data_IF_373283164039
#
_entry.id   IF_373283164039
#
_cell.length_a   1.000
_cell.length_b   1.000
_cell.length_c   1.000
_cell.angle_alpha   90.00
_cell.angle_beta   90.00
_cell.angle_gamma   90.00
#
_symmetry.space_group_name_H-M   'P 1'
#
loop_
_entity.id
_entity.type
_entity.pdbx_description
1 polymer ?
#
# COMPACT_ATOMS: atom_id res chain seq x y z
N UNK A 1 1.82 -47.87 -5.05
CA UNK A 1 0.72 -48.11 -3.63
C UNK A 1 -0.25 -47.55 -4.08
N UNK A 2 -1.82 -47.66 -4.27
CA UNK A 2 -2.79 -47.22 -4.31
C UNK A 2 -3.44 -47.21 -3.18
N UNK A 3 -3.39 -45.98 -2.04
CA UNK A 3 -3.58 -45.65 -1.03
C UNK A 3 -5.14 -46.41 -0.93
N UNK A 4 -5.64 -46.89 0.40
CA UNK A 4 -7.29 -47.24 0.77
C UNK A 4 -8.06 -46.17 1.13
N UNK A 5 -9.18 -46.11 1.42
CA UNK A 5 -9.98 -45.00 1.63
C UNK A 5 -10.12 -44.90 3.03
N UNK A 6 -9.09 -45.48 3.90
CA UNK A 6 -8.66 -45.05 5.42
C UNK A 6 -7.94 -44.12 5.19
N UNK A 7 -6.95 -44.34 4.41
CA UNK A 7 -5.58 -44.24 4.30
C UNK A 7 -6.16 -42.44 3.22
N UNK A 8 -6.67 -42.22 2.59
CA UNK A 8 -7.22 -40.93 1.81
C UNK A 8 -7.73 -40.22 2.91
N UNK A 9 -8.98 -41.05 3.78
CA UNK A 9 -9.70 -40.34 4.74
C UNK A 9 -8.53 -39.54 5.57
N UNK A 10 -7.56 -40.30 5.81
CA UNK A 10 -6.41 -39.30 7.40
C UNK A 10 -5.66 -38.50 6.45
N UNK A 11 -5.63 -38.69 5.08
CA UNK A 11 -4.94 -37.27 4.70
C UNK A 11 -5.57 -36.04 4.47
N UNK A 12 -7.13 -36.47 4.41
CA UNK A 12 -7.98 -35.14 4.66
C UNK A 12 -8.05 -34.63 5.65
N UNK A 13 -8.47 -36.05 6.93
CA UNK A 13 -8.62 -35.10 8.07
C UNK A 13 -7.97 -34.75 8.77
N UNK A 14 -6.65 -35.14 8.59
CA UNK A 14 -5.12 -34.71 9.57
C UNK A 14 -4.62 -33.57 8.80
N UNK A 15 -5.15 -32.81 7.21
CA UNK A 15 -4.89 -31.90 6.57
C UNK A 15 -4.36 -30.55 7.17
N UNK A 16 -3.69 -29.71 7.27
CA UNK A 16 -3.13 -28.51 7.91
C UNK A 16 -4.33 -27.46 7.39
N UNK A 17 -4.78 -27.63 6.27
CA UNK A 17 -5.63 -26.77 5.65
C UNK A 17 -7.00 -27.32 6.01
N UNK A 18 -7.85 -26.04 5.83
CA UNK A 18 -9.50 -26.38 6.34
C UNK A 18 -10.05 -26.99 4.38
N UNK A 19 -10.70 -27.87 4.63
CA UNK A 19 -10.89 -28.43 3.22
C UNK A 19 -12.82 -28.37 3.25
N UNK A 20 -12.93 -28.37 2.10
CA UNK A 20 -14.75 -28.07 1.83
C UNK A 20 -14.53 -28.56 0.79
N UNK A 21 -16.19 -29.23 0.45
CA UNK A 21 -16.21 -29.64 -0.85
C UNK A 21 -18.13 -29.31 -0.67
N UNK A 22 -17.95 -29.14 -2.21
CA UNK A 22 -19.87 -28.61 -2.80
C UNK A 22 -20.16 -29.54 -3.86
N UNK A 23 -21.70 -29.89 -3.89
CA UNK A 23 -22.17 -30.55 -4.82
C UNK A 23 -22.07 -29.51 -5.75
N UNK A 24 -23.20 -30.20 -7.20
CA UNK A 24 -23.21 -29.25 -8.13
C UNK A 24 -25.15 -28.30 -7.91
N UNK A 25 -25.06 -28.35 -6.94
CA UNK A 25 -26.33 -27.62 -6.45
C UNK A 25 -25.84 -26.32 -5.67
N UNK A 26 -24.36 -26.01 -5.52
CA UNK A 26 -23.32 -25.09 -4.96
C UNK A 26 -23.52 -25.19 -3.56
N UNK A 27 -24.06 -26.54 -2.99
CA UNK A 27 -23.97 -26.67 -1.54
C UNK A 27 -22.96 -27.25 -0.81
N UNK A 28 -22.04 -26.90 -0.27
CA UNK A 28 -21.32 -27.51 1.40
C UNK A 28 -21.82 -28.47 1.38
N UNK A 29 -21.11 -30.08 1.20
CA UNK A 29 -21.84 -31.06 1.51
C UNK A 29 -20.53 -31.80 2.84
N UNK A 30 -19.12 -31.44 2.72
CA UNK A 30 -18.15 -31.57 3.41
C UNK A 30 -17.19 -30.69 3.86
N UNK A 31 -16.75 -30.68 4.86
CA UNK A 31 -15.88 -29.87 5.52
C UNK A 31 -14.72 -31.15 6.43
N UNK A 32 -13.41 -31.00 6.36
CA UNK A 32 -12.89 -31.76 7.13
C UNK A 32 -12.70 -31.40 8.93
N UNK A 33 -12.23 -32.13 9.43
CA UNK A 33 -11.87 -31.88 10.80
C UNK A 33 -10.82 -30.48 11.03
N UNK A 34 -10.05 -29.56 10.26
CA UNK A 34 -9.49 -28.70 10.65
C UNK A 34 -10.29 -27.30 10.66
N UNK A 35 -11.10 -28.12 9.27
CA UNK A 35 -12.23 -26.44 9.17
C UNK A 35 -13.46 -26.71 10.00
N UNK A 36 -14.03 -27.32 10.94
CA UNK A 36 -14.82 -27.76 11.78
C UNK A 36 -14.20 -27.24 13.37
N UNK A 37 -12.51 -27.45 13.83
CA UNK A 37 -11.95 -27.04 14.69
C UNK A 37 -12.03 -25.54 14.75
N UNK A 38 -11.48 -24.96 13.46
CA UNK A 38 -11.39 -23.58 13.16
C UNK A 38 -12.49 -23.02 13.72
N UNK A 39 -13.64 -23.27 12.81
CA UNK A 39 -15.30 -22.38 12.79
C UNK A 39 -15.68 -22.89 14.58
N UNK A 40 -15.77 -23.79 14.97
CA UNK A 40 -16.36 -24.49 16.04
C UNK A 40 -17.30 -24.81 16.02
N UNK A 41 -17.92 -25.10 14.58
CA UNK A 41 -19.01 -25.49 14.50
C UNK A 41 -18.93 -26.80 13.78
N UNK A 42 -20.24 -27.47 13.95
CA UNK A 42 -20.78 -29.15 13.63
C UNK A 42 -21.25 -29.49 12.17
N UNK A 43 -20.45 -30.19 11.67
CA UNK A 43 -20.90 -30.71 10.11
C UNK A 43 -22.37 -30.24 9.82
N UNK A 44 -23.35 -30.37 10.36
CA UNK A 44 -24.77 -30.03 10.44
C UNK A 44 -25.06 -28.40 10.12
N UNK A 45 -24.42 -28.08 11.25
CA UNK A 45 -24.67 -26.27 11.17
C UNK A 45 -23.97 -25.60 9.60
N UNK A 46 -22.79 -26.38 9.50
CA UNK A 46 -22.32 -26.15 7.97
C UNK A 46 -22.73 -26.17 6.49
N UNK A 47 -23.54 -27.58 6.86
CA UNK A 47 -23.49 -28.29 5.77
C UNK A 47 -24.88 -27.03 5.01
N UNK A 48 -24.71 -27.11 3.58
CA UNK A 48 -25.28 -25.96 2.77
C UNK A 48 -24.78 -24.89 2.56
N UNK A 49 -25.54 -23.54 3.27
CA UNK A 49 -24.69 -22.82 3.25
C UNK A 49 -23.97 -21.88 4.18
N UNK A 50 -24.44 -23.09 5.30
CA UNK A 50 -23.45 -22.62 6.71
C UNK A 50 -22.02 -22.04 6.76
N UNK A 51 -21.45 -22.39 6.34
CA UNK A 51 -20.27 -21.47 5.35
C UNK A 51 -20.32 -19.88 5.46
N UNK A 52 -21.13 -19.54 4.88
CA UNK A 52 -21.17 -18.05 4.77
C UNK A 52 -21.70 -17.23 5.88
N UNK A 53 -22.73 -18.08 7.29
CA UNK A 53 -22.50 -17.59 8.33
C UNK A 53 -21.56 -17.27 9.25
N UNK A 54 -20.42 -17.87 8.91
CA UNK A 54 -18.57 -16.79 9.05
C UNK A 54 -18.17 -16.05 8.63
N UNK A 55 -18.79 -15.63 7.02
CA UNK A 55 -18.30 -14.66 6.65
C UNK A 55 -18.32 -13.27 7.20
N UNK A 56 -17.33 -12.25 7.25
CA UNK A 56 -17.58 -11.28 7.94
C UNK A 56 -18.47 -9.92 6.80
N UNK A 57 -19.93 -9.16 7.54
CA UNK A 57 -20.15 -8.89 6.88
C UNK A 57 -19.78 -8.13 5.50
N UNK A 58 -19.11 -7.30 5.66
CA UNK A 58 -18.42 -6.72 4.61
C UNK A 58 -17.89 -7.53 3.28
N UNK A 59 -17.81 -8.53 3.44
CA UNK A 59 -16.76 -10.20 2.29
C UNK A 59 -17.73 -10.76 1.63
N UNK A 60 -19.04 -10.53 2.72
CA UNK A 60 -20.38 -11.16 2.32
C UNK A 60 -20.49 -11.40 0.49
N UNK A 61 -21.08 -9.84 0.19
CA UNK A 61 -21.27 -9.97 -1.43
C UNK A 61 -20.46 -10.03 -2.57
N UNK A 62 -19.19 -10.44 -2.21
CA UNK A 62 -17.87 -10.60 -2.41
C UNK A 62 -17.60 -11.76 -2.69
N UNK A 63 -17.69 -12.33 -1.70
CA UNK A 63 -17.31 -14.20 -1.38
C UNK A 63 -18.41 -14.65 -2.86
N UNK A 64 -19.63 -14.58 -1.99
CA UNK A 64 -20.59 -15.10 -2.64
C UNK A 64 -20.98 -15.27 -4.09
N UNK A 65 -20.29 -13.62 -4.62
CA UNK A 65 -20.06 -13.36 -6.38
C UNK A 65 -19.21 -14.12 -7.03
N UNK A 66 -17.64 -14.35 -6.56
CA UNK A 66 -16.82 -14.64 -6.93
C UNK A 66 -17.35 -16.69 -7.21
N UNK A 67 -17.73 -17.35 -6.26
CA UNK A 67 -18.35 -18.21 -5.92
C UNK A 67 -19.42 -18.88 -6.44
N UNK A 68 -20.14 -18.14 -6.86
CA UNK A 68 -21.34 -18.42 -7.94
C UNK A 68 -20.70 -18.29 -9.72
N UNK A 69 -20.23 -17.12 -9.56
CA UNK A 69 -19.28 -16.95 -10.94
C UNK A 69 -18.37 -17.98 -11.17
N UNK A 70 -18.01 -18.54 -10.29
CA UNK A 70 -16.60 -20.02 -10.79
C UNK A 70 -17.72 -21.04 -11.26
N UNK A 71 -18.78 -21.16 -9.91
CA UNK A 71 -19.50 -22.45 -10.67
C UNK A 71 -20.03 -22.63 -12.02
N UNK A 72 -20.67 -21.50 -12.51
CA UNK A 72 -21.42 -20.87 -13.71
C UNK A 72 -20.45 -21.25 -14.44
N UNK A 73 -19.27 -20.43 -14.83
CA UNK A 73 -18.45 -21.01 -15.46
C UNK A 73 -17.18 -22.38 -15.52
N UNK A 74 -17.57 -23.09 -14.36
CA UNK A 74 -16.59 -23.75 -14.10
C UNK A 74 -14.99 -24.13 -14.05
N UNK A 75 -14.71 -22.75 -13.51
CA UNK A 75 -13.62 -22.41 -13.84
C UNK A 75 -13.19 -22.68 -11.93
N UNK A 76 -11.90 -22.53 -11.38
CA UNK A 76 -11.03 -22.53 -10.50
C UNK A 76 -11.25 -21.08 -9.75
N UNK A 77 -11.12 -20.97 -8.61
CA UNK A 77 -11.23 -18.96 -7.96
C UNK A 77 -10.22 -19.19 -6.84
N UNK A 78 -9.78 -18.22 -6.73
CA UNK A 78 -9.25 -18.01 -5.91
C UNK A 78 -9.74 -16.55 -5.06
N UNK A 79 -10.10 -16.40 -3.91
CA UNK A 79 -10.41 -15.35 -2.84
C UNK A 79 -10.15 -15.06 -1.31
N UNK A 80 -9.71 -14.08 -1.02
CA UNK A 80 -9.16 -13.64 0.50
C UNK A 80 -10.40 -12.88 1.13
N UNK A 81 -10.88 -13.21 2.43
CA UNK A 81 -11.97 -12.66 3.40
C UNK A 81 -11.46 -12.78 4.91
N UNK A 82 -12.25 -12.16 5.41
CA UNK A 82 -12.48 -12.86 6.73
C UNK A 82 -13.44 -14.10 7.18
N UNK A 83 -13.45 -14.93 7.78
CA UNK A 83 -13.98 -15.86 8.60
C UNK A 83 -13.87 -15.55 9.57
N UNK A 84 -14.74 -15.90 10.52
CA UNK A 84 -15.13 -16.45 11.80
C UNK A 84 -14.33 -17.73 12.57
N UNK A 85 -13.42 -17.26 13.12
CA UNK A 85 -12.72 -18.75 14.10
C UNK A 85 -13.96 -18.56 15.49
N UNK A 86 -14.00 -20.10 16.43
CA UNK A 86 -14.86 -20.53 16.73
C UNK A 86 -14.41 -19.39 18.29
N UNK A 87 -13.80 -18.42 18.67
CA UNK A 87 -13.39 -17.85 19.64
C UNK A 87 -14.48 -16.04 19.24
N UNK A 88 -14.73 -16.39 17.96
CA UNK A 88 -15.21 -14.86 17.45
C UNK A 88 -14.40 -14.15 16.97
N UNK A 89 -13.26 -14.24 16.53
CA UNK A 89 -12.59 -13.41 16.38
C UNK A 89 -12.36 -13.68 14.41
N UNK A 90 -12.38 -12.50 13.83
CA UNK A 90 -12.10 -12.98 12.27
C UNK A 90 -11.00 -12.86 12.12
N UNK A 91 -10.59 -13.83 11.26
CA UNK A 91 -9.31 -14.18 10.17
C UNK A 91 -9.40 -13.96 9.09
N UNK A 92 -8.29 -13.65 8.19
CA UNK A 92 -8.10 -13.17 6.68
C UNK A 92 -7.93 -14.99 6.69
N UNK A 93 -8.34 -15.81 5.37
CA UNK A 93 -8.92 -16.83 4.74
C UNK A 93 -8.63 -16.58 3.46
N UNK A 94 -7.24 -17.22 2.74
CA UNK A 94 -7.21 -17.54 1.24
C UNK A 94 -7.87 -18.68 0.88
N UNK A 95 -8.64 -18.49 0.08
CA UNK A 95 -9.42 -20.04 -0.47
C UNK A 95 -9.57 -19.53 -1.44
N UNK A 96 -9.16 -21.14 -2.14
CA UNK A 96 -8.86 -21.79 -3.69
C UNK A 96 -10.38 -22.79 -3.70
N UNK A 97 -10.64 -22.54 -4.81
CA UNK A 97 -11.82 -23.62 -4.91
C UNK A 97 -11.00 -24.02 -6.52
N UNK A 98 -11.42 -25.70 -6.96
CA UNK A 98 -11.39 -25.94 -8.13
C UNK A 98 -12.22 -27.04 -8.35
N UNK A 99 -13.12 -27.18 -9.34
CA UNK A 99 -13.80 -27.83 -10.06
C UNK A 99 -13.41 -29.84 -10.27
N UNK A 100 -14.44 -30.42 -9.82
CA UNK A 100 -13.56 -31.73 -9.90
C UNK A 100 -15.30 -32.87 -10.44
N UNK A 101 -14.67 -33.63 -11.24
CA UNK A 101 -15.67 -34.34 -12.05
C UNK A 101 -15.18 -35.90 -11.57
N UNK A 102 -16.67 -36.40 -11.84
CA UNK A 102 -16.09 -37.80 -11.75
C UNK A 102 -16.56 -38.51 -13.24
N UNK A 103 -16.06 -40.08 -13.24
CA UNK A 103 -15.88 -40.58 -14.48
C UNK A 103 -15.06 -39.66 -15.94
N UNK A 104 -15.87 -40.04 -16.99
CA UNK A 104 -15.32 -39.55 -18.46
C UNK A 104 -16.06 -37.91 -18.46
N UNK A 105 -15.82 -36.81 -17.55
CA UNK A 105 -16.19 -35.74 -17.93
C UNK A 105 -16.90 -35.00 -16.85
N UNK A 106 -17.96 -36.19 -15.91
CA UNK A 106 -19.60 -35.32 -15.57
C UNK A 106 -18.99 -34.39 -14.47
N UNK A 107 -19.20 -33.37 -14.59
CA UNK A 107 -18.73 -32.29 -13.46
C UNK A 107 -19.87 -32.58 -12.20
N UNK A 108 -18.94 -32.44 -10.94
CA UNK A 108 -19.62 -33.22 -9.75
C UNK A 108 -19.42 -32.28 -8.67
N UNK A 109 -19.13 -31.33 -8.40
CA UNK A 109 -19.06 -29.68 -8.31
C UNK A 109 -17.75 -29.49 -7.61
N UNK A 110 -17.24 -28.39 -6.33
CA UNK A 110 -15.43 -27.96 -5.96
C UNK A 110 -15.63 -28.85 -4.88
N UNK A 111 -14.19 -28.71 -5.20
CA UNK A 111 -13.26 -29.12 -3.59
C UNK A 111 -12.45 -27.92 -3.35
N UNK A 112 -12.27 -27.47 -2.42
CA UNK A 112 -11.52 -25.99 -1.94
C UNK A 112 -10.61 -26.27 -0.67
N UNK A 113 -9.58 -25.68 -0.47
CA UNK A 113 -8.95 -25.33 0.63
C UNK A 113 -8.93 -23.97 1.21
N UNK A 114 -8.84 -23.66 1.85
CA UNK A 114 -8.66 -22.89 2.81
C UNK A 114 -7.48 -22.54 4.12
N UNK A 115 -6.71 -21.77 3.91
CA UNK A 115 -5.27 -21.65 4.56
C UNK A 115 -5.53 -20.18 5.09
N UNK A 116 -5.43 -19.80 6.73
CA UNK A 116 -5.34 -18.09 7.47
C UNK A 116 -3.84 -17.79 6.87
N UNK A 117 -3.95 -16.92 6.77
CA UNK A 117 -2.83 -15.59 6.00
C UNK A 117 -3.16 -14.88 7.02
N UNK A 118 -4.01 -14.87 8.20
CA UNK A 118 -3.72 -13.59 8.99
C UNK A 118 -2.21 -12.95 9.67
N UNK A 119 -1.54 -13.77 10.02
CA UNK A 119 -0.31 -13.50 10.38
C UNK A 119 0.27 -12.46 8.84
N UNK A 120 0.02 -13.21 7.89
CA UNK A 120 1.12 -12.92 6.60
C UNK A 120 0.05 -10.96 6.22
N UNK A 121 -1.04 -11.51 6.22
CA UNK A 121 -1.62 -9.87 6.27
C UNK A 121 -1.65 -8.88 7.11
N UNK A 122 -1.71 -9.60 8.42
CA UNK A 122 -1.57 -8.67 9.65
C UNK A 122 0.30 -8.18 10.27
N UNK A 123 1.17 -9.10 9.50
CA UNK A 123 2.23 -8.90 9.48
C UNK A 123 2.82 -7.73 8.04
N UNK A 124 2.22 -7.72 6.77
CA UNK A 124 2.39 -6.74 6.02
C UNK A 124 1.71 -5.47 6.12
N UNK A 125 0.28 -5.18 7.09
CA UNK A 125 0.17 -3.89 7.24
C UNK A 125 0.57 -3.77 8.53
N UNK A 126 1.40 -4.24 9.41
CA UNK A 126 2.28 -3.73 10.42
C UNK A 126 3.51 -2.92 9.92
N UNK A 127 3.83 -4.03 8.79
CA UNK A 127 5.33 -3.35 8.30
C UNK A 127 5.36 -2.00 7.28
N UNK A 128 3.69 -1.99 6.80
CA UNK A 128 3.54 -0.80 5.97
C UNK A 128 3.37 0.77 6.09
N UNK A 129 2.54 0.15 7.73
CA UNK A 129 2.50 1.12 8.95
C UNK A 129 3.60 1.53 9.75
N UNK A 130 4.52 0.76 9.64
CA UNK A 130 6.13 1.36 10.62
C UNK A 130 7.31 1.88 9.38
N UNK A 131 6.40 1.61 8.11
CA UNK A 131 7.21 2.02 6.79
C UNK A 131 7.13 3.33 6.26
N UNK A 132 5.56 3.29 5.72
CA UNK A 132 4.85 4.54 5.21
C UNK A 132 4.22 5.60 6.59
N UNK A 133 4.07 6.99 5.50
CA UNK A 133 3.46 7.91 6.23
C UNK A 133 1.98 7.90 6.05
N UNK A 134 1.32 7.86 6.92
CA UNK A 134 -0.15 7.54 7.22
C UNK A 134 -1.25 8.28 6.20
N UNK A 135 -0.83 9.48 5.93
CA UNK A 135 -1.01 10.61 5.10
C UNK A 135 -0.96 10.76 3.49
N UNK A 136 0.37 10.29 3.49
CA UNK A 136 0.54 10.31 2.24
C UNK A 136 1.32 8.94 1.24
N UNK A 137 1.70 8.16 1.87
CA UNK A 137 1.92 7.03 1.49
C UNK A 137 3.19 6.62 1.28
N UNK A 138 4.13 7.85 1.25
CA UNK A 138 5.43 7.25 0.63
C UNK A 138 6.18 7.41 2.09
N UNK A 139 7.14 6.97 1.95
CA UNK A 139 8.26 6.40 3.34
C UNK A 139 7.77 7.53 4.53
N UNK A 140 7.86 7.02 5.90
CA UNK A 140 7.79 7.48 6.75
C UNK A 140 9.79 8.40 7.07
N UNK A 141 9.81 9.38 7.87
CA UNK A 141 10.82 9.79 8.30
C UNK A 141 11.92 8.39 8.37
N UNK A 142 11.32 8.07 9.55
CA UNK A 142 11.89 6.64 10.40
C UNK A 142 12.57 5.58 9.23
N UNK A 143 11.64 5.17 8.49
CA UNK A 143 12.47 4.34 7.50
C UNK A 143 13.01 4.93 6.08
N UNK A 144 12.56 6.26 5.79
CA UNK A 144 13.61 7.09 4.93
C UNK A 144 15.01 7.09 5.30
N UNK A 145 15.12 7.44 6.72
CA UNK A 145 16.42 7.36 7.43
C UNK A 145 17.34 6.56 7.62
N UNK A 146 16.70 5.10 7.52
CA UNK A 146 16.60 3.54 7.62
C UNK A 146 17.64 3.53 6.20
N UNK A 147 16.83 3.44 5.31
CA UNK A 147 17.18 3.37 3.77
C UNK A 147 18.14 4.39 3.26
N UNK A 148 18.29 5.74 3.77
CA UNK A 148 19.10 6.33 3.24
C UNK A 148 20.51 6.41 4.06
N UNK A 149 20.62 5.99 5.56
CA UNK A 149 21.50 5.45 5.27
C UNK A 149 22.47 3.78 5.14
N UNK A 150 22.16 2.86 4.43
CA UNK A 150 22.53 2.30 3.57
C UNK A 150 22.74 2.93 2.15
N UNK A 151 22.32 3.49 1.72
CA UNK A 151 22.28 4.50 -0.06
C UNK A 151 23.78 5.10 0.55
N UNK A 152 24.03 6.15 1.47
CA UNK A 152 24.60 7.01 1.85
C UNK A 152 26.08 5.77 2.35
N UNK A 153 25.93 4.43 2.84
CA UNK A 153 26.81 3.60 3.10
C UNK A 153 27.74 2.90 1.99
N UNK A 154 26.63 2.93 0.69
CA UNK A 154 27.12 2.17 -0.21
C UNK A 154 27.35 3.60 -1.41
N UNK A 155 26.82 4.32 -1.30
CA UNK A 155 27.86 5.61 -2.51
C UNK A 155 29.34 5.84 -1.27
N UNK A 156 29.25 6.11 -0.29
CA UNK A 156 30.79 6.42 0.38
C UNK A 156 32.18 5.30 -0.13
N UNK A 157 31.44 3.93 -0.36
CA UNK A 157 31.79 2.45 -0.30
C UNK A 157 32.45 2.77 -1.37
N UNK A 158 31.64 3.08 -2.94
CA UNK A 158 32.21 3.03 -4.10
C UNK A 158 32.11 4.42 -4.88
N UNK A 159 32.52 5.64 -3.90
CA UNK A 159 32.23 6.75 -4.61
C UNK A 159 31.85 6.96 -5.60
N UNK A 160 30.54 6.82 -5.25
CA UNK A 160 29.53 6.94 -6.23
C UNK A 160 28.74 8.31 -5.70
N UNK A 161 28.21 9.52 -6.56
CA UNK A 161 27.33 10.40 -6.73
C UNK A 161 26.21 10.19 -5.58
N UNK A 162 25.87 11.33 -4.70
CA UNK A 162 24.74 11.28 -3.78
C UNK A 162 24.04 12.35 -3.75
N UNK A 163 23.07 12.91 -3.79
CA UNK A 163 22.04 14.09 -3.81
C UNK A 163 21.17 13.78 -3.01
N UNK A 164 20.74 14.57 -1.59
CA UNK A 164 19.77 14.96 -1.12
C UNK A 164 19.16 16.15 -1.73
N UNK A 165 17.75 16.32 -1.70
CA UNK A 165 17.28 17.26 -1.47
C UNK A 165 15.81 17.40 -0.54
N UNK A 166 15.99 18.90 0.26
CA UNK A 166 14.99 18.93 1.15
C UNK A 166 13.90 20.00 0.41
N UNK A 167 12.71 19.56 0.43
CA UNK A 167 11.31 19.81 0.12
C UNK A 167 10.13 20.61 0.58
N UNK A 168 9.89 21.46 0.39
CA UNK A 168 8.85 22.39 0.89
C UNK A 168 8.01 22.61 0.35
N UNK A 169 6.63 22.57 1.12
CA UNK A 169 5.68 23.29 0.18
C UNK A 169 5.44 24.69 0.73
N UNK A 170 5.68 25.10 -0.23
CA UNK A 170 5.13 27.08 -0.26
C UNK A 170 4.03 27.35 -0.02
N UNK A 171 3.85 28.17 1.27
CA UNK A 171 2.91 28.69 1.67
C UNK A 171 1.55 27.71 2.34
N UNK A 172 2.02 26.75 2.55
CA UNK A 172 1.19 25.59 3.10
C UNK A 172 0.58 26.18 4.27
N UNK A 173 0.80 26.84 5.47
CA UNK A 173 0.26 27.56 6.02
C UNK A 173 -1.45 28.18 5.65
N UNK A 174 -0.94 28.92 5.11
CA UNK A 174 -2.28 30.22 4.64
C UNK A 174 -2.94 29.25 3.17
N UNK A 175 -2.53 28.20 2.66
CA UNK A 175 -3.55 27.19 2.65
C UNK A 175 -4.70 26.34 3.24
N UNK A 176 -3.86 25.85 4.71
CA UNK A 176 -4.49 25.22 5.76
C UNK A 176 -5.47 26.68 6.60
N UNK A 177 -4.85 28.05 6.68
CA UNK A 177 -5.88 28.65 7.69
C UNK A 177 -7.14 29.53 6.30
N UNK A 178 -7.01 28.96 4.89
CA UNK A 178 -7.69 29.68 4.03
C UNK A 178 -9.12 28.45 4.12
N UNK A 179 -8.72 27.04 3.60
CA UNK A 179 -9.32 26.42 2.94
C UNK A 179 -9.87 25.24 3.70
N UNK A 180 -9.08 25.06 5.27
CA UNK A 180 -9.20 24.27 6.36
C UNK A 180 -8.20 23.09 5.87
N UNK A 181 -7.68 22.52 7.04
CA UNK A 181 -6.80 21.30 7.35
C UNK A 181 -7.22 19.90 6.08
N UNK A 182 -8.06 20.15 5.51
CA UNK A 182 -8.70 18.65 4.47
C UNK A 182 -8.34 19.63 3.36
N UNK A 183 -8.25 20.57 3.12
CA UNK A 183 -7.41 21.01 1.76
C UNK A 183 -5.87 20.83 2.01
N UNK A 184 -5.33 20.94 3.39
CA UNK A 184 -3.88 20.57 3.43
C UNK A 184 -3.62 19.61 3.08
N UNK A 185 -4.52 18.69 3.63
CA UNK A 185 -4.00 17.01 3.16
C UNK A 185 -4.18 16.60 2.18
N UNK A 186 -4.94 17.61 1.47
CA UNK A 186 -5.15 17.03 -0.27
C UNK A 186 -4.10 17.35 -1.28
N UNK A 187 -3.65 19.03 -0.48
CA UNK A 187 -2.35 19.22 -1.35
C UNK A 187 -0.55 18.21 -0.63
N UNK A 188 -0.70 17.78 0.68
CA UNK A 188 -0.08 16.87 1.08
C UNK A 188 0.20 15.43 0.11
N UNK A 189 -0.86 15.25 -0.27
CA UNK A 189 -0.98 13.87 -0.66
C UNK A 189 -1.11 13.97 -2.29
N UNK A 190 -1.44 15.23 -3.17
CA UNK A 190 -0.85 15.41 -4.62
C UNK A 190 0.49 15.38 -4.28
N UNK A 191 1.08 16.58 -3.80
CA UNK A 191 2.37 16.83 -3.71
C UNK A 191 3.52 15.65 -3.81
N UNK A 192 2.90 14.98 -2.88
CA UNK A 192 3.56 13.48 -2.67
C UNK A 192 3.21 12.01 -3.91
N UNK A 193 2.18 12.23 -4.18
CA UNK A 193 1.66 11.25 -5.69
C UNK A 193 2.81 11.74 -6.75
N UNK A 194 2.74 13.07 -6.85
CA UNK A 194 3.49 13.72 -8.44
C UNK A 194 4.53 13.01 -7.94
N UNK A 195 5.60 13.96 -6.89
CA UNK A 195 7.02 13.83 -6.97
C UNK A 195 6.87 12.30 -7.15
N UNK A 196 6.63 11.04 -6.22
CA UNK A 196 7.12 10.04 -6.24
C UNK A 196 6.27 9.34 -7.85
N UNK A 197 5.27 9.67 -8.49
CA UNK A 197 5.37 9.27 -9.92
C UNK A 197 6.43 9.88 -11.05
N UNK A 198 7.13 10.88 -10.44
CA UNK A 198 8.04 11.76 -11.48
C UNK A 198 9.61 11.38 -11.49
N UNK A 199 9.93 10.07 -10.15
CA UNK A 199 11.07 10.33 -10.02
C UNK A 199 11.53 8.39 -10.30
N UNK A 200 12.61 8.03 -10.41
CA UNK A 200 12.87 6.77 -10.34
C UNK A 200 12.86 6.18 -9.31
N UNK A 201 12.26 4.27 -9.82
CA UNK A 201 12.68 3.57 -8.69
C UNK A 201 13.41 3.22 -7.63
N UNK A 202 14.53 3.77 -7.84
CA UNK A 202 15.37 3.55 -6.79
C UNK A 202 15.98 4.78 -6.30
N UNK A 203 15.01 5.75 -6.32
CA UNK A 203 14.78 7.13 -5.68
C UNK A 203 14.52 7.13 -4.34
N UNK A 204 15.02 7.81 -2.97
CA UNK A 204 14.43 7.20 -1.94
C UNK A 204 13.48 8.69 -1.63
N UNK A 205 11.69 8.51 -1.34
CA UNK A 205 11.18 10.07 -0.97
C UNK A 205 10.36 9.50 0.12
N UNK A 206 10.85 10.34 1.12
CA UNK A 206 10.21 10.88 2.22
C UNK A 206 9.24 11.56 3.04
N UNK A 207 8.22 11.46 3.53
CA UNK A 207 8.09 12.86 4.25
C UNK A 207 8.37 12.84 5.61
N UNK A 208 9.39 13.93 5.27
CA UNK A 208 10.08 14.28 6.65
C UNK A 208 9.62 15.30 7.92
N UNK A 209 8.47 15.92 7.66
CA UNK A 209 7.72 16.43 9.20
C UNK A 209 6.78 17.56 8.73
N UNK A 210 5.34 17.65 8.86
CA UNK A 210 4.20 18.54 8.43
C UNK A 210 4.49 18.83 7.25
N UNK A 211 4.68 19.56 6.54
CA UNK A 211 4.12 20.02 4.46
C UNK A 211 6.27 19.66 4.74
N UNK A 212 6.71 19.39 4.98
CA UNK A 212 8.18 18.67 4.14
C UNK A 212 8.32 17.05 4.56
N UNK A 213 9.51 17.37 3.01
CA UNK A 213 9.34 16.37 2.54
C UNK A 213 11.27 15.91 2.10
N UNK A 214 11.82 14.85 1.43
CA UNK A 214 13.45 14.46 1.74
C UNK A 214 13.09 13.40 0.43
N UNK A 215 13.72 14.22 -0.78
CA UNK A 215 14.37 13.26 -1.88
C UNK A 215 16.30 12.73 -1.84
N UNK A 216 16.37 11.31 -1.91
CA UNK A 216 17.54 11.23 -2.01
C UNK A 216 17.97 10.46 -3.59
N UNK A 217 18.42 10.78 -3.89
CA UNK A 217 18.86 10.53 -5.46
C UNK A 217 20.15 9.54 -5.38
N UNK A 218 20.46 8.69 -5.38
CA UNK A 218 21.35 7.38 -5.37
C UNK A 218 22.07 7.38 -7.16
N UNK A 219 23.77 7.47 -7.21
CA UNK A 219 24.45 7.56 -8.59
C UNK A 219 23.90 8.78 -9.45
N UNK A 220 23.46 10.35 -8.88
CA UNK A 220 23.56 11.15 -9.28
C UNK A 220 24.22 12.31 -8.89
N UNK A 221 24.98 12.92 -9.63
CA UNK A 221 25.59 14.45 -9.33
C UNK A 221 24.52 15.60 -9.07
N UNK A 222 25.44 16.87 -8.63
CA UNK A 222 24.20 18.12 -9.06
C UNK A 222 23.92 18.73 -9.95
N UNK A 223 24.62 18.64 -10.88
CA UNK A 223 23.35 18.95 -12.02
C UNK A 223 22.26 18.11 -12.67
N UNK A 224 22.78 16.76 -12.55
CA UNK A 224 21.72 16.20 -12.90
C UNK A 224 20.02 16.03 -12.05
N UNK A 225 20.88 15.77 -10.71
CA UNK A 225 19.88 16.21 -9.71
C UNK A 225 19.12 17.63 -9.65
N UNK A 226 20.14 18.69 -10.35
CA UNK A 226 19.54 20.07 -10.07
C UNK A 226 18.23 19.86 -11.71
N UNK A 227 18.55 19.49 -12.54
CA UNK A 227 17.33 19.24 -13.88
C UNK A 227 16.14 18.38 -13.32
N UNK A 228 16.48 17.29 -12.57
CA UNK A 228 14.71 16.29 -12.10
C UNK A 228 14.48 18.28 -10.72
N UNK A 229 14.75 18.54 -9.93
CA UNK A 229 14.17 19.21 -9.22
C UNK A 229 13.45 20.58 -10.00
N UNK A 230 14.28 21.02 -11.30
CA UNK A 230 13.68 22.02 -12.26
C UNK A 230 12.55 21.48 -12.99
N UNK A 231 12.37 19.98 -12.93
CA UNK A 231 11.60 19.30 -13.82
C UNK A 231 10.58 19.07 -12.55
N UNK A 232 10.53 19.11 -11.61
CA UNK A 232 9.40 18.60 -10.66
C UNK A 232 9.10 19.68 -10.16
N UNK A 233 9.80 21.11 -9.99
CA UNK A 233 9.27 22.71 -9.42
C UNK A 233 7.89 22.72 -10.75
N UNK A 234 8.43 22.62 -11.88
CA UNK A 234 7.73 22.98 -13.25
C UNK A 234 6.33 21.89 -12.99
N UNK A 235 6.18 20.93 -12.78
CA UNK A 235 5.14 20.10 -12.66
C UNK A 235 4.73 20.39 -11.87
N UNK A 236 4.80 20.67 -10.40
CA UNK A 236 3.91 20.81 -9.43
C UNK A 236 3.41 22.18 -9.48
N UNK A 237 4.10 23.58 -10.08
CA UNK A 237 3.46 24.62 -10.20
C UNK A 237 2.26 24.95 -10.90
N UNK A 238 2.31 23.52 -12.20
CA UNK A 238 1.22 23.35 -13.04
C UNK A 238 0.13 22.55 -13.01
N UNK A 239 0.04 21.92 -11.55
CA UNK A 239 -1.09 21.75 -10.80
C UNK A 239 -2.22 22.17 -10.44
N UNK A 240 -3.51 21.97 -10.70
CA UNK A 240 -4.62 22.86 -10.30
C UNK A 240 -5.27 21.65 -9.75
N UNK A 241 -5.72 22.05 -8.05
CA UNK A 241 -6.31 20.99 -7.03
C UNK A 241 -7.71 21.53 -7.19
N UNK A 242 -8.69 20.94 -7.25
CA UNK A 242 -9.87 21.26 -7.48
C UNK A 242 -10.83 21.08 -6.28
N UNK A 243 -10.80 22.02 -4.73
CA UNK A 243 -11.60 21.86 -3.89
C UNK A 243 -12.81 22.77 -3.90
N UNK A 244 -13.94 22.27 -2.94
CA UNK A 244 -14.87 23.18 -2.87
C UNK A 244 -15.47 24.37 -3.85
N UNK A 245 -15.02 24.10 -5.20
CA UNK A 245 -15.57 25.33 -6.37
C UNK A 245 -14.00 26.23 -5.80
N UNK A 246 -13.06 25.85 -5.30
CA UNK A 246 -11.79 26.65 -5.79
C UNK A 246 -10.85 26.30 -6.26
N UNK A 247 -10.06 26.76 -6.78
CA UNK A 247 -8.58 25.79 -7.43
C UNK A 247 -7.96 26.27 -6.49
N UNK A 248 -6.80 25.76 -5.74
CA UNK A 248 -5.79 25.42 -5.13
C UNK A 248 -4.58 25.25 -6.03
N UNK A 249 -3.91 26.44 -6.11
CA UNK A 249 -2.26 26.30 -6.99
C UNK A 249 -1.58 26.19 -5.74
N UNK A 250 0.19 25.38 -6.59
CA UNK A 250 1.01 24.67 -5.22
C UNK A 250 2.30 24.98 -5.84
N UNK A 251 3.00 25.45 -4.65
CA UNK A 251 4.93 25.68 -5.62
C UNK A 251 5.42 25.13 -4.33
N UNK A 252 6.55 24.56 -5.12
CA UNK A 252 7.41 23.61 -3.43
C UNK A 252 9.31 24.27 -3.88
N UNK A 253 9.43 24.96 -2.70
CA UNK A 253 10.78 25.17 -2.47
C UNK A 253 12.01 23.68 -2.30
N UNK A 254 13.12 23.69 -2.69
CA UNK A 254 13.84 22.41 -2.94
C UNK A 254 15.25 23.06 -2.84
N UNK A 255 15.20 22.65 -1.44
CA UNK A 255 16.88 22.62 -0.97
C UNK A 255 17.99 21.60 -1.32
N UNK A 256 18.96 21.71 -2.87
CA UNK A 256 20.00 20.57 -2.58
C UNK A 256 20.91 20.48 -2.44
N UNK A 257 21.38 19.39 -1.86
CA UNK A 257 23.02 19.25 -1.67
C UNK A 257 23.79 17.97 -2.02
N UNK A 258 24.82 17.96 -2.58
CA UNK A 258 25.22 16.57 -2.79
C UNK A 258 26.22 16.10 -2.13
N UNK A 259 26.60 15.61 -1.79
CA UNK A 259 27.41 14.44 -0.87
C UNK A 259 28.53 14.44 -1.11
N UNK A 260 29.68 14.93 -0.93
CA UNK A 260 30.94 15.27 -1.03
C UNK A 260 31.94 14.31 0.53
N UNK A 261 32.92 14.72 0.62
CA UNK A 261 33.48 13.38 1.62
C UNK A 261 33.01 13.69 2.92
N UNK A 262 31.81 13.92 3.09
CA UNK A 262 30.98 14.28 4.60
C UNK A 262 31.34 12.98 5.17
N UNK A 263 31.32 13.17 6.62
CA UNK A 263 31.07 11.59 7.59
C UNK A 263 30.57 11.31 8.22
N UNK A 264 28.97 11.84 7.72
CA UNK A 264 27.72 11.28 7.97
C UNK A 264 26.48 11.81 7.13
N UNK A 265 25.45 10.74 6.80
CA UNK A 265 24.46 11.03 6.11
C UNK A 265 23.65 12.53 6.93
N UNK A 266 23.48 12.43 8.13
CA UNK A 266 22.74 13.78 8.92
C UNK A 266 23.94 15.11 8.47
N UNK A 267 24.85 15.02 7.90
CA UNK A 267 25.48 16.45 7.76
C UNK A 267 24.92 16.56 6.33
N UNK A 268 24.83 15.91 5.52
CA UNK A 268 24.21 16.22 3.82
C UNK A 268 22.72 16.13 3.72
N UNK A 269 22.16 16.01 5.26
CA UNK A 269 20.90 15.96 4.99
C UNK A 269 20.14 17.71 5.74
N UNK A 270 21.21 18.57 6.85
CA UNK A 270 21.51 19.57 7.23
C UNK A 270 21.69 20.81 6.54
N UNK A 271 22.82 20.05 5.51
CA UNK A 271 23.10 21.19 4.47
C UNK A 271 22.06 21.42 3.38
N UNK A 272 21.15 20.15 2.86
CA UNK A 272 20.16 20.53 2.20
C UNK A 272 18.92 21.44 2.81
N UNK A 273 18.70 21.42 3.96
CA UNK A 273 17.85 21.82 4.62
C UNK A 273 18.38 23.43 5.07
N UNK A 274 19.58 23.52 5.16
CA UNK A 274 20.50 25.01 4.92
C UNK A 274 19.82 25.73 3.68
N UNK A 275 20.15 25.00 2.44
CA UNK A 275 19.82 25.34 1.17
C UNK A 275 18.47 25.69 1.22
N UNK A 276 17.43 24.76 1.26
CA UNK A 276 15.81 25.25 1.56
C UNK A 276 15.81 26.30 2.41
N UNK A 277 16.17 26.47 3.60
CA UNK A 277 16.30 27.88 4.39
C UNK A 277 16.53 29.48 3.51
N UNK A 278 17.75 29.11 2.90
CA UNK A 278 18.39 30.47 2.25
C UNK A 278 18.05 30.89 1.18
N UNK A 279 17.03 29.72 0.40
CA UNK A 279 15.90 30.09 -0.86
C UNK A 279 14.74 30.29 -0.42
N UNK A 280 14.37 30.27 0.74
CA UNK A 280 12.64 30.64 1.48
C UNK A 280 12.61 32.03 2.06
N UNK A 281 13.75 32.09 2.62
CA UNK A 281 14.18 33.47 3.21
C UNK A 281 14.55 34.59 1.78
N UNK A 282 15.11 34.20 0.84
CA UNK A 282 15.59 34.94 -0.51
C UNK A 282 14.20 35.14 -0.52
N UNK A 283 12.95 34.58 -1.19
CA UNK A 283 11.70 34.66 -1.49
C UNK A 283 10.73 35.77 -0.75
N UNK A 284 11.19 35.51 0.45
CA UNK A 284 10.08 36.32 1.38
C UNK A 284 10.60 37.69 1.49
N UNK A 285 11.83 38.36 0.35
CA UNK A 285 12.45 39.63 0.33
C UNK A 285 11.60 40.06 -1.10
N UNK A 286 11.19 39.00 -2.02
CA UNK A 286 10.64 39.69 -3.14
C UNK A 286 9.07 40.14 -3.09
N UNK A 287 8.88 40.98 -3.55
CA UNK A 287 7.39 42.01 -3.59
C UNK A 287 6.64 40.65 -3.91
N UNK A 288 5.12 39.99 -3.12
CA UNK A 288 4.59 38.76 -3.52
C UNK A 288 4.12 39.18 -4.87
N UNK A 289 3.70 38.42 -5.63
CA UNK A 289 3.08 38.25 -6.95
C UNK A 289 2.01 38.54 -6.75
N UNK A 290 0.83 39.02 -7.25
CA UNK A 290 -0.28 39.14 -6.73
C UNK A 290 -0.97 38.20 -6.99
N UNK A 291 -1.67 36.93 -6.07
CA UNK A 291 -2.65 36.72 -6.32
C UNK A 291 -3.97 37.03 -6.98
N UNK A 292 -3.81 37.17 -8.33
CA UNK A 292 -4.93 37.08 -9.23
C UNK A 292 -6.37 36.42 -9.35
N UNK A 293 -7.45 36.99 -8.08
CA UNK A 293 -8.32 36.12 -8.55
C UNK A 293 -9.19 36.54 -9.60
N UNK A 294 -9.11 35.89 -10.44
CA UNK A 294 -10.22 36.12 -11.55
C UNK A 294 -11.32 35.04 -11.23
N UNK A 295 -12.61 35.68 -11.35
CA UNK A 295 -13.95 35.04 -11.53
C UNK A 295 -13.78 33.77 -12.48
N UNK A 296 -14.16 32.50 -12.36
CA UNK A 296 -14.46 31.22 -13.63
C UNK A 296 -15.39 32.28 -14.00
N UNK A 297 -15.46 31.89 -15.60
CA UNK A 297 -16.37 32.18 -16.66
C UNK A 297 -16.97 31.19 -16.95
#
# INVERSE_FOLDING_TARGET
>A
MKLDNDQYRIIVESSPNMIWRAGTDTLCNYFNTTWLKFTGQTMTQEMGNGWAEGIHPEDFDMCLKVYLEAFAKQESFEMEYRLKRQDGVYRWINDRGVPYYIGDHEFAGYIGSCMDVTDKVEGQKLRDLAQRDGLTRIYNRQYFEQLANVEFSKAKRFDADLCVAMIDIDHFKTINDTFGHHAGDLVLKTVAKTINESIRAFDLFGRYGGDEFVLLMSNTNYVEASILIARLKHVLETIEIKYNDTLIRISASFGLYQMHHEVILEKVIIEADKKLYEIKNSRSKQPPHSVEQRPAL
#
